data_IF_198633761232
#
_entry.id   IF_198633761232
#
_cell.length_a   1.000
_cell.length_b   1.000
_cell.length_c   1.000
_cell.angle_alpha   90.00
_cell.angle_beta   90.00
_cell.angle_gamma   90.00
#
_symmetry.space_group_name_H-M   'P 1'
#
loop_
_entity.id
_entity.type
_entity.pdbx_description
1 polymer ?
#
# COMPACT_ATOMS: atom_id res chain seq x y z
N UNK A 1 62.33 -34.44 -43.92
CA UNK A 1 62.28 -34.24 -42.42
C UNK A 1 61.06 -34.25 -41.80
N UNK A 2 60.39 -34.77 -40.70
CA UNK A 2 59.35 -34.20 -40.70
C UNK A 2 59.08 -33.28 -39.68
N UNK A 3 58.14 -32.39 -39.49
CA UNK A 3 57.81 -31.39 -38.18
C UNK A 3 56.53 -31.36 -38.10
N UNK A 4 55.82 -31.17 -36.85
CA UNK A 4 54.30 -31.62 -36.92
C UNK A 4 53.02 -30.68 -36.88
N UNK A 5 52.04 -31.37 -37.95
CA UNK A 5 50.83 -29.80 -37.30
C UNK A 5 50.38 -30.03 -36.27
N UNK A 6 50.63 -28.70 -35.29
CA UNK A 6 49.25 -28.75 -34.19
C UNK A 6 48.46 -28.18 -34.18
N UNK A 7 47.75 -29.24 -33.63
CA UNK A 7 46.03 -29.22 -33.88
C UNK A 7 45.39 -27.70 -33.09
N UNK A 8 44.38 -27.16 -33.87
CA UNK A 8 43.55 -26.19 -33.39
C UNK A 8 42.77 -26.87 -32.19
N UNK A 9 43.02 -26.17 -31.31
CA UNK A 9 41.90 -27.04 -29.67
C UNK A 9 41.04 -26.19 -29.46
N UNK A 10 39.55 -26.03 -30.23
CA UNK A 10 38.69 -25.61 -29.38
C UNK A 10 38.77 -25.51 -27.94
N UNK A 11 38.98 -23.91 -27.57
CA UNK A 11 38.33 -23.44 -26.23
C UNK A 11 37.19 -23.32 -26.12
N UNK A 12 36.02 -24.24 -25.81
CA UNK A 12 34.84 -24.29 -25.16
C UNK A 12 34.85 -22.82 -24.11
N UNK A 13 35.04 -21.89 -24.10
CA UNK A 13 34.05 -20.93 -23.55
C UNK A 13 32.71 -21.37 -23.03
N UNK A 14 32.94 -21.65 -21.94
CA UNK A 14 31.71 -21.89 -21.06
C UNK A 14 31.28 -20.79 -20.50
N UNK A 15 30.32 -20.18 -20.62
CA UNK A 15 29.38 -19.21 -20.47
C UNK A 15 28.31 -19.41 -19.18
N UNK A 16 30.11 -19.68 -17.81
CA UNK A 16 28.46 -19.44 -16.70
C UNK A 16 27.55 -18.45 -16.71
N UNK A 17 26.56 -18.61 -17.19
CA UNK A 17 25.14 -17.48 -16.63
C UNK A 17 25.27 -17.23 -15.29
N UNK A 18 25.68 -16.52 -14.12
CA UNK A 18 25.45 -16.15 -13.42
C UNK A 18 24.42 -15.02 -13.24
N UNK A 19 23.20 -15.92 -13.51
CA UNK A 19 21.87 -15.21 -12.86
C UNK A 19 22.35 -14.87 -11.83
N UNK A 20 22.87 -13.43 -11.46
CA UNK A 20 22.75 -12.49 -10.44
C UNK A 20 21.16 -11.99 -10.39
N UNK A 21 20.32 -12.94 -9.60
CA UNK A 21 19.57 -11.90 -9.14
C UNK A 21 19.59 -10.84 -8.38
N UNK A 22 19.57 -9.85 -9.34
CA UNK A 22 19.50 -8.43 -8.87
C UNK A 22 18.06 -8.44 -8.58
N UNK A 23 18.06 -8.09 -7.08
CA UNK A 23 16.44 -7.94 -6.68
C UNK A 23 16.37 -6.13 -6.82
N UNK A 24 16.13 -6.09 -7.90
CA UNK A 24 15.70 -4.92 -8.43
C UNK A 24 14.67 -4.16 -7.69
N UNK A 25 15.17 -3.89 -6.66
CA UNK A 25 14.39 -3.27 -5.64
C UNK A 25 14.61 -1.55 -6.54
N UNK A 26 13.67 -0.90 -7.22
CA UNK A 26 14.00 0.36 -8.42
C UNK A 26 13.42 1.13 -7.47
N UNK A 27 14.90 1.61 -6.82
CA UNK A 27 15.18 3.30 -6.51
C UNK A 27 14.68 3.96 -7.82
N UNK A 28 13.55 4.54 -7.86
CA UNK A 28 13.01 5.28 -9.23
C UNK A 28 11.88 4.87 -10.09
N UNK A 29 10.86 4.14 -8.92
CA UNK A 29 9.54 4.29 -9.31
C UNK A 29 8.57 5.57 -9.69
N UNK A 30 8.99 6.21 -11.10
CA UNK A 30 8.62 7.32 -11.43
C UNK A 30 6.84 7.64 -11.60
N UNK A 31 6.08 7.66 -10.31
CA UNK A 31 5.04 7.96 -10.08
C UNK A 31 4.74 9.25 -11.14
N UNK A 32 3.61 9.18 -11.51
CA UNK A 32 2.78 10.33 -12.37
C UNK A 32 2.27 11.08 -11.19
N UNK A 33 1.28 10.33 -10.82
CA UNK A 33 0.12 11.02 -9.88
C UNK A 33 -0.56 10.12 -8.55
N UNK A 34 -0.63 10.51 -7.89
CA UNK A 34 -1.55 9.47 -6.75
C UNK A 34 -2.94 10.45 -6.83
N UNK A 35 -3.51 9.72 -7.05
CA UNK A 35 -5.29 10.57 -6.95
C UNK A 35 -5.94 9.71 -5.84
N UNK A 36 -7.24 10.10 -6.06
CA UNK A 36 -8.23 9.53 -5.01
C UNK A 36 -9.57 9.79 -5.97
N UNK A 37 -10.33 8.33 -6.47
CA UNK A 37 -11.23 8.07 -7.57
C UNK A 37 -12.64 7.39 -6.76
N UNK A 38 -13.49 8.08 -7.05
CA UNK A 38 -14.52 7.13 -6.69
C UNK A 38 -15.09 5.80 -7.25
N UNK A 39 -14.46 4.79 -6.42
CA UNK A 39 -15.34 3.25 -6.72
C UNK A 39 -16.94 3.43 -5.58
N UNK A 40 -17.62 2.06 -5.80
CA UNK A 40 -18.90 1.93 -5.51
C UNK A 40 -18.65 0.91 -4.61
N UNK A 41 -19.43 0.79 -2.94
CA UNK A 41 -19.42 -0.33 -2.31
C UNK A 41 -20.70 -0.61 -1.58
N UNK A 42 -21.03 -1.72 -1.74
CA UNK A 42 -22.15 -2.21 -1.12
C UNK A 42 -22.35 -2.14 0.22
N UNK A 43 -23.31 -1.68 0.87
CA UNK A 43 -23.55 -1.90 2.14
C UNK A 43 -24.30 -2.91 3.38
N UNK A 44 -24.26 -2.99 4.22
CA UNK A 44 -25.27 -4.18 5.21
C UNK A 44 -26.83 -3.26 4.72
N UNK A 45 -27.56 -4.01 4.28
CA UNK A 45 -28.98 -3.46 3.66
C UNK A 45 -28.80 -3.29 2.30
N UNK A 46 -28.07 -3.50 1.63
CA UNK A 46 -27.70 -3.46 -0.17
C UNK A 46 -27.97 -2.22 -0.49
N UNK A 47 -27.46 -0.93 0.52
CA UNK A 47 -27.13 0.37 -0.07
C UNK A 47 -26.05 0.60 -1.10
N UNK A 48 -25.55 1.34 -2.44
CA UNK A 48 -24.12 1.25 -2.62
C UNK A 48 -24.18 3.43 -2.10
N UNK A 49 -22.61 3.07 -1.64
CA UNK A 49 -22.17 4.39 -1.46
C UNK A 49 -21.13 3.97 -2.05
N UNK A 50 -20.36 5.92 -2.26
CA UNK A 50 -19.26 6.33 -3.28
C UNK A 50 -17.91 6.12 -1.97
N UNK A 51 -16.80 5.70 -2.38
CA UNK A 51 -15.61 5.43 -1.52
C UNK A 51 -14.43 5.81 -2.94
N UNK A 52 -13.73 7.21 -2.26
CA UNK A 52 -12.93 7.29 -2.66
C UNK A 52 -11.14 6.80 -2.49
N UNK A 53 -11.30 5.61 -3.54
CA UNK A 53 -9.60 4.88 -3.39
C UNK A 53 -8.82 5.54 -3.82
N UNK A 54 -7.73 5.71 -3.13
CA UNK A 54 -6.43 5.66 -3.78
C UNK A 54 -5.60 4.90 -4.73
N UNK A 55 -5.27 5.67 -5.68
CA UNK A 55 -4.63 5.20 -7.51
C UNK A 55 -3.31 5.59 -7.16
N UNK A 56 -2.44 5.04 -7.36
CA UNK A 56 -0.85 5.14 -7.86
C UNK A 56 -0.73 4.94 -9.32
N UNK A 57 -0.90 6.05 -10.19
CA UNK A 57 -0.71 5.89 -11.49
C UNK A 57 0.79 6.32 -11.82
N UNK A 58 1.83 5.17 -12.64
CA UNK A 58 3.53 5.24 -13.19
C UNK A 58 2.92 6.13 -13.99
N UNK A 59 4.58 6.31 -14.60
CA UNK A 59 4.60 7.71 -16.13
C UNK A 59 4.41 6.05 -16.81
N UNK A 60 5.11 4.97 -16.43
CA UNK A 60 5.11 3.73 -17.74
C UNK A 60 4.00 3.28 -18.20
N UNK A 61 2.78 3.69 -17.70
CA UNK A 61 1.52 3.27 -17.97
C UNK A 61 0.74 2.25 -17.13
N UNK A 62 1.34 1.99 -15.90
CA UNK A 62 0.82 0.93 -14.96
C UNK A 62 0.31 2.22 -14.11
N UNK A 63 -1.17 0.99 -13.47
CA UNK A 63 -1.55 1.37 -12.28
C UNK A 63 -1.77 0.80 -11.09
N UNK A 64 -1.82 1.02 -9.96
CA UNK A 64 -2.16 0.45 -8.42
C UNK A 64 -3.02 1.25 -8.16
N UNK A 65 -3.87 0.15 -7.71
CA UNK A 65 -5.51 0.24 -6.75
C UNK A 65 -5.21 -0.13 -5.07
N UNK A 66 -5.02 1.11 -4.08
CA UNK A 66 -5.29 0.68 -2.92
C UNK A 66 -3.62 0.12 -2.32
N UNK A 67 -2.79 0.53 -2.88
CA UNK A 67 -1.49 0.33 -2.43
C UNK A 67 -1.47 0.04 -1.14
N UNK A 68 -0.68 -1.35 -0.56
CA UNK A 68 -0.83 -1.92 0.47
C UNK A 68 0.54 -1.57 1.01
N UNK A 69 1.69 -1.28 0.77
CA UNK A 69 3.08 -1.13 0.62
C UNK A 69 3.27 0.27 0.36
N UNK A 70 4.61 0.69 0.83
CA UNK A 70 5.17 1.87 0.68
C UNK A 70 5.21 2.26 -1.10
N UNK A 71 5.00 3.76 -1.77
CA UNK A 71 4.98 3.74 -2.93
C UNK A 71 6.21 3.40 -3.48
N UNK A 72 7.06 3.44 -2.93
CA UNK A 72 8.69 3.06 -3.47
C UNK A 72 8.99 1.41 -3.44
N UNK A 73 8.09 0.86 -2.54
CA UNK A 73 8.29 -0.43 -2.68
C UNK A 73 7.20 -1.26 -3.44
N UNK A 74 6.50 -0.75 -4.26
CA UNK A 74 5.44 -0.96 -5.44
C UNK A 74 6.29 -1.50 -6.15
N UNK A 75 6.23 -3.07 -6.26
CA UNK A 75 6.55 -3.90 -7.47
C UNK A 75 5.42 -3.99 -8.74
N UNK A 76 6.27 -3.14 -9.60
CA UNK A 76 4.98 -3.57 -10.79
C UNK A 76 5.47 -4.70 -11.86
N UNK A 77 6.55 -5.32 -10.99
CA UNK A 77 6.19 -6.63 -12.17
C UNK A 77 5.80 -7.82 -11.46
N UNK A 78 6.37 -8.00 -10.13
CA UNK A 78 5.66 -8.95 -9.37
C UNK A 78 3.91 -8.50 -9.13
N UNK A 79 3.35 -8.39 -10.41
CA UNK A 79 1.64 -8.10 -10.23
C UNK A 79 1.20 -9.59 -10.23
N UNK A 80 0.93 -9.82 -8.95
CA UNK A 80 0.06 -11.56 -8.75
C UNK A 80 -0.73 -11.63 -9.35
N UNK A 81 -1.47 -12.89 -9.72
CA UNK A 81 -2.73 -13.05 -10.26
C UNK A 81 -3.62 -12.99 -9.20
N UNK A 82 -3.08 -13.42 -8.14
CA UNK A 82 -3.48 -12.83 -6.45
C UNK A 82 -4.70 -11.88 -6.26
N UNK A 83 -4.05 -10.74 -7.03
CA UNK A 83 -4.42 -9.19 -6.62
C UNK A 83 -4.64 -8.93 -8.38
N UNK A 84 -4.80 -9.36 -9.13
CA UNK A 84 -5.07 -8.32 -10.72
C UNK A 84 -6.29 -7.60 -10.63
N UNK A 85 -7.42 -7.87 -9.85
CA UNK A 85 -8.27 -7.15 -9.20
C UNK A 85 -7.59 -5.14 -8.72
N UNK A 86 -6.26 -5.26 -8.64
CA UNK A 86 -5.45 -3.73 -7.86
C UNK A 86 -4.90 -3.53 -9.14
N UNK A 87 -3.95 -4.30 -10.07
CA UNK A 87 -3.45 -4.23 -11.22
C UNK A 87 -4.06 -3.86 -12.59
N UNK A 88 -3.47 -2.69 -12.94
CA UNK A 88 -4.05 -2.50 -14.14
C UNK A 88 -3.00 -1.78 -15.68
N UNK A 89 -3.10 -1.40 -16.45
CA UNK A 89 -2.67 0.12 -17.30
C UNK A 89 -4.01 1.01 -17.03
N UNK A 90 -3.72 2.42 -17.39
CA UNK A 90 -3.86 3.31 -17.30
C UNK A 90 -3.70 4.09 -18.74
N UNK A 91 -4.76 4.53 -19.49
CA UNK A 91 -4.45 5.83 -20.87
C UNK A 91 -5.14 6.75 -20.17
N UNK A 92 -4.57 8.10 -20.45
CA UNK A 92 -5.86 9.45 -20.06
C UNK A 92 -6.17 9.75 -21.87
N UNK A 93 -7.30 10.31 -22.32
CA UNK A 93 -7.77 10.93 -22.89
C UNK A 93 -8.82 12.23 -22.49
N UNK A 94 -8.69 13.53 -22.83
CA UNK A 94 -9.06 14.13 -22.39
C UNK A 94 -8.83 14.65 -21.00
N UNK A 95 -10.27 15.10 -20.39
CA UNK A 95 -10.74 15.25 -18.34
C UNK A 95 -10.80 13.64 -18.11
N UNK A 96 -10.46 12.82 -18.67
CA UNK A 96 -10.91 11.47 -18.55
C UNK A 96 -9.74 10.34 -18.21
N UNK A 97 -9.50 9.08 -17.69
CA UNK A 97 -8.84 8.67 -17.57
C UNK A 97 -9.37 6.95 -17.59
N UNK A 98 -8.83 6.45 -18.59
CA UNK A 98 -9.40 4.75 -18.58
C UNK A 98 -8.57 3.69 -17.92
N UNK A 99 -9.10 3.15 -17.14
CA UNK A 99 -8.16 1.79 -16.43
C UNK A 99 -8.73 0.59 -17.33
N UNK A 100 -7.56 -0.10 -17.36
CA UNK A 100 -8.00 -1.70 -17.88
C UNK A 100 -7.15 -2.63 -16.80
N UNK A 101 -7.65 -2.89 -16.02
CA UNK A 101 -7.32 -3.85 -14.71
C UNK A 101 -6.90 -5.41 -15.44
N UNK A 102 -5.53 -5.53 -15.00
CA UNK A 102 -5.02 -7.28 -15.09
C UNK A 102 -6.35 -8.01 -15.04
N UNK A 103 -7.12 -8.50 -14.26
CA UNK A 103 -7.73 -9.34 -13.34
C UNK A 103 -9.17 -9.21 -14.47
N UNK A 104 -9.74 -10.69 -14.88
CA UNK A 104 -11.14 -10.34 -15.13
C UNK A 104 -12.07 -10.59 -14.51
N UNK A 105 -13.44 -10.63 -14.86
CA UNK A 105 -14.98 -10.21 -14.11
C UNK A 105 -15.21 -11.86 -13.80
N UNK A 106 -16.46 -12.29 -13.26
CA UNK A 106 -16.61 -13.89 -12.68
C UNK A 106 -17.28 -14.18 -14.67
N UNK A 107 -17.59 -13.31 -15.52
CA UNK A 107 -17.52 -14.41 -16.64
C UNK A 107 -16.40 -14.26 -17.52
N UNK A 108 -15.19 -14.00 -17.17
CA UNK A 108 -13.79 -13.95 -17.61
C UNK A 108 -13.43 -13.06 -18.92
N UNK A 109 -14.11 -11.60 -18.52
CA UNK A 109 -14.16 -10.72 -19.13
C UNK A 109 -13.16 -9.42 -18.75
N UNK A 110 -12.32 -8.99 -19.13
CA UNK A 110 -11.56 -8.00 -18.94
C UNK A 110 -12.05 -6.85 -18.60
N UNK A 111 -11.70 -6.21 -17.32
CA UNK A 111 -12.64 -4.84 -16.81
C UNK A 111 -11.99 -3.87 -16.97
N UNK A 112 -12.91 -2.64 -17.34
CA UNK A 112 -12.12 -1.28 -17.69
C UNK A 112 -13.37 -0.42 -16.71
N UNK A 113 -12.41 0.69 -16.67
CA UNK A 113 -13.11 1.87 -15.64
C UNK A 113 -12.57 3.03 -16.03
N UNK A 114 -13.70 3.98 -16.30
CA UNK A 114 -13.45 5.55 -16.97
C UNK A 114 -13.83 6.38 -15.93
N UNK A 115 -12.66 7.42 -15.43
CA UNK A 115 -13.00 7.90 -13.85
C UNK A 115 -12.62 9.77 -14.48
N UNK A 116 -12.77 10.50 -14.05
CA UNK A 116 -12.79 12.04 -13.95
C UNK A 116 -10.85 12.05 -13.96
N UNK A 117 -10.37 12.68 -14.46
CA UNK A 117 -9.24 13.06 -14.59
C UNK A 117 -8.88 14.72 -14.13
N UNK A 118 -8.00 14.93 -13.35
CA UNK A 118 -7.15 13.85 -12.19
C UNK A 118 -8.13 13.42 -11.14
N UNK A 119 -9.33 13.27 -10.94
CA UNK A 119 -10.05 13.05 -9.51
C UNK A 119 -9.71 13.92 -8.74
N UNK A 120 -9.98 13.34 -7.37
CA UNK A 120 -9.58 13.77 -6.09
C UNK A 120 -7.98 13.71 -5.46
N UNK A 121 -7.35 15.08 -5.05
CA UNK A 121 -5.78 14.64 -4.85
C UNK A 121 -6.02 14.03 -3.32
N UNK A 122 -4.58 12.88 -3.79
CA UNK A 122 -4.45 12.53 -2.37
C UNK A 122 -3.02 13.52 -1.77
N UNK A 123 -3.73 13.82 -0.82
CA UNK A 123 -2.48 15.02 -0.10
C UNK A 123 -1.43 14.00 0.67
N UNK A 124 -0.18 14.64 0.40
CA UNK A 124 0.75 13.47 1.55
C UNK A 124 0.95 14.40 2.68
N UNK A 125 1.83 13.93 3.83
CA UNK A 125 2.32 14.71 4.71
C UNK A 125 3.68 15.45 4.19
N UNK A 126 3.83 16.53 4.97
CA UNK A 126 4.98 17.52 5.39
C UNK A 126 6.21 16.50 6.12
N UNK A 127 7.15 17.27 5.76
CA UNK A 127 8.84 16.58 6.46
C UNK A 127 8.72 16.50 7.88
N UNK A 128 7.82 17.37 8.42
CA UNK A 128 7.83 17.18 9.92
C UNK A 128 6.00 16.96 10.65
N UNK A 129 5.30 16.91 9.53
CA UNK A 129 4.27 16.59 9.79
C UNK A 129 3.98 15.14 11.11
N UNK A 130 3.13 15.66 12.13
CA UNK A 130 2.20 14.16 13.15
C UNK A 130 0.99 14.07 13.16
N UNK A 131 1.01 12.90 13.42
CA UNK A 131 -0.72 12.35 13.97
C UNK A 131 -0.97 12.56 15.33
N UNK A 132 -2.16 12.86 15.55
CA UNK A 132 -2.32 13.09 17.08
C UNK A 132 -3.90 12.20 17.04
N UNK A 133 -4.19 11.75 18.33
CA UNK A 133 -5.92 11.42 17.96
C UNK A 133 -5.69 9.86 17.99
N UNK A 134 -7.31 9.28 17.87
CA UNK A 134 -7.33 8.38 17.66
C UNK A 134 -8.43 8.04 16.49
N UNK A 135 -8.19 6.81 15.29
CA UNK A 135 -8.40 7.10 14.44
C UNK A 135 -9.13 5.86 14.01
N UNK A 136 -10.77 5.32 13.74
CA UNK A 136 -11.29 4.38 13.29
C UNK A 136 -11.34 4.11 12.07
N UNK A 137 -11.27 2.70 11.58
CA UNK A 137 -11.79 2.28 9.96
C UNK A 137 -13.09 2.32 9.70
N UNK A 138 -13.61 3.10 8.93
CA UNK A 138 -14.84 3.57 8.42
C UNK A 138 -14.83 2.18 7.55
N UNK A 139 -14.37 1.21 6.51
CA UNK A 139 -14.48 0.62 6.27
C UNK A 139 -14.55 -0.94 6.98
N UNK A 140 -15.07 -2.05 6.42
CA UNK A 140 -15.23 -3.35 7.36
C UNK A 140 -13.74 -3.64 6.91
N UNK A 141 -13.06 -4.05 8.22
CA UNK A 141 -11.21 -3.57 8.13
C UNK A 141 -10.89 -4.86 7.39
N UNK A 142 -10.17 -4.45 6.21
CA UNK A 142 -9.09 -5.06 5.33
C UNK A 142 -8.40 -5.65 6.17
N UNK A 143 -8.13 -6.89 6.01
CA UNK A 143 -6.83 -7.94 5.95
C UNK A 143 -5.45 -7.32 5.93
N UNK A 144 -4.96 -6.61 6.35
CA UNK A 144 -3.38 -6.07 6.12
C UNK A 144 -2.65 -7.40 6.32
N UNK A 145 -2.58 -7.97 5.37
CA UNK A 145 -1.56 -9.44 5.48
C UNK A 145 -0.33 -8.96 5.41
N UNK A 146 0.04 -8.55 6.78
CA UNK A 146 1.57 -8.78 6.88
C UNK A 146 2.09 -9.38 6.86
N UNK A 147 3.23 -10.52 5.94
CA UNK A 147 3.35 -11.76 6.30
C UNK A 147 5.11 -11.22 7.68
N UNK A 148 5.73 -12.61 7.71
CA UNK A 148 6.25 -12.55 9.12
C UNK A 148 5.28 -13.12 10.42
N UNK A 149 6.25 -13.20 11.64
CA UNK A 149 5.82 -13.16 12.74
C UNK A 149 4.32 -11.81 13.33
N UNK A 150 4.82 -11.11 12.58
CA UNK A 150 3.62 -9.48 12.50
C UNK A 150 2.37 -10.33 11.99
N UNK A 151 1.90 -11.82 11.72
CA UNK A 151 0.93 -11.95 11.36
C UNK A 151 -0.55 -10.83 11.36
N UNK A 152 -0.50 -10.48 9.92
CA UNK A 152 -2.32 -10.07 9.66
C UNK A 152 -2.71 -8.83 10.73
N UNK A 153 -2.14 -7.83 10.86
CA UNK A 153 -2.81 -6.95 11.55
C UNK A 153 -3.75 -6.48 11.16
N UNK A 154 -4.95 -6.91 11.63
CA UNK A 154 -6.84 -6.05 11.37
C UNK A 154 -6.66 -4.64 12.26
N UNK A 155 -6.20 -4.08 11.82
CA UNK A 155 -6.21 -2.47 12.74
C UNK A 155 -7.86 -2.28 12.39
N UNK A 156 -8.20 -2.00 13.34
CA UNK A 156 -9.32 -1.64 13.03
C UNK A 156 -9.41 0.30 13.84
N UNK A 157 -8.64 0.27 14.10
CA UNK A 157 -8.23 1.36 14.99
C UNK A 157 -6.29 1.73 15.34
N UNK A 158 -6.19 3.42 15.22
CA UNK A 158 -5.00 3.65 15.32
C UNK A 158 -5.08 5.02 16.35
N UNK A 159 -4.04 4.76 17.12
CA UNK A 159 -4.07 5.87 18.31
C UNK A 159 -2.58 6.18 18.04
N UNK A 160 -2.23 7.85 17.81
CA UNK A 160 -1.15 8.31 17.27
C UNK A 160 -0.48 9.47 18.56
N UNK A 161 0.61 9.56 18.97
CA UNK A 161 0.84 10.82 19.94
C UNK A 161 1.56 11.73 18.91
N UNK A 162 1.76 13.09 18.98
CA UNK A 162 2.49 14.10 18.93
C UNK A 162 4.12 13.83 18.67
N UNK A 163 4.39 12.72 19.68
CA UNK A 163 6.07 12.17 19.61
C UNK A 163 6.06 11.80 18.99
N UNK A 164 5.41 10.65 18.07
CA UNK A 164 5.74 9.79 17.21
C UNK A 164 6.06 8.35 17.78
N UNK A 165 4.73 8.10 18.48
CA UNK A 165 4.27 6.91 19.21
C UNK A 165 2.95 6.37 18.64
N UNK A 166 2.78 5.22 18.14
CA UNK A 166 1.29 4.72 18.11
C UNK A 166 0.77 3.42 18.67
N UNK A 167 -0.35 3.16 18.87
CA UNK A 167 -1.10 2.30 18.97
C UNK A 167 -1.88 1.29 17.76
N UNK A 168 -2.57 0.01 18.01
CA UNK A 168 -3.27 -0.30 16.82
C UNK A 168 -4.74 -1.13 17.26
N UNK A 169 -4.92 -1.06 18.88
CA UNK A 169 -6.12 -1.37 19.43
C UNK A 169 -6.69 -0.47 20.54
N UNK A 170 -7.66 -0.65 20.69
CA UNK A 170 -8.24 -0.27 22.01
C UNK A 170 -7.48 -1.45 23.35
N UNK A 171 -6.91 -0.63 24.43
CA UNK A 171 -6.37 -1.40 25.23
C UNK A 171 -7.45 -1.32 26.37
N UNK A 172 -8.73 -2.17 26.55
CA UNK A 172 -9.55 -2.70 27.25
C UNK A 172 -8.95 -3.24 28.19
N UNK A 173 -8.49 -3.23 29.31
CA UNK A 173 -7.21 -4.16 30.50
C UNK A 173 -8.14 -4.85 31.07
N UNK A 174 -7.33 -6.60 30.13
CA UNK A 174 -7.69 -7.42 31.13
C UNK A 174 -6.07 -8.35 30.72
N UNK A 175 -5.56 -8.48 32.37
CA UNK A 175 -5.02 -9.80 32.52
C UNK A 175 -4.13 -10.74 31.52
N UNK A 176 -2.78 -10.42 31.72
CA UNK A 176 -1.32 -11.78 32.10
C UNK A 176 -0.23 -10.67 31.50
N UNK A 177 0.67 -11.06 32.41
CA UNK A 177 1.91 -9.87 32.31
C UNK A 177 3.04 -10.26 31.20
N UNK A 178 3.08 -11.90 30.67
CA UNK A 178 3.87 -12.04 29.40
C UNK A 178 2.94 -11.78 28.16
N UNK A 179 1.43 -12.01 28.15
CA UNK A 179 0.32 -11.93 26.98
C UNK A 179 0.54 -10.66 26.55
N UNK A 180 0.45 -9.54 27.59
CA UNK A 180 0.28 -7.97 27.98
C UNK A 180 1.34 -7.30 27.36
N UNK A 181 2.50 -7.75 27.36
CA UNK A 181 4.06 -7.63 27.11
C UNK A 181 3.93 -7.86 26.05
N UNK A 182 4.02 -8.88 25.10
CA UNK A 182 3.90 -9.61 24.05
C UNK A 182 2.86 -8.69 22.87
N UNK A 183 1.66 -8.67 23.33
CA UNK A 183 0.71 -7.94 22.62
C UNK A 183 0.97 -6.19 21.92
N UNK A 184 1.55 -5.54 23.18
CA UNK A 184 2.16 -4.61 23.27
C UNK A 184 3.48 -4.09 22.42
N UNK A 185 4.18 -5.59 22.51
CA UNK A 185 5.32 -5.55 21.12
C UNK A 185 5.01 -5.73 19.94
N UNK A 186 4.02 -6.05 19.54
CA UNK A 186 3.30 -6.09 18.01
C UNK A 186 2.32 -5.07 17.60
N UNK A 187 1.41 -4.56 18.77
CA UNK A 187 0.58 -3.59 18.69
C UNK A 187 0.58 -2.41 19.10
N UNK A 188 2.15 -1.94 19.49
CA UNK A 188 2.68 -0.56 19.52
C UNK A 188 3.67 -0.04 18.87
N UNK A 189 4.25 0.93 18.99
CA UNK A 189 5.63 1.27 18.84
C UNK A 189 6.05 2.98 18.34
N UNK A 190 6.84 2.75 17.56
CA UNK A 190 6.97 4.35 16.70
C UNK A 190 6.15 4.36 15.38
N UNK A 191 5.99 5.66 15.09
CA UNK A 191 5.66 6.06 13.68
C UNK A 191 6.64 7.21 13.13
N UNK A 192 6.81 7.26 11.89
CA UNK A 192 7.07 8.10 10.84
C UNK A 192 6.09 8.37 10.04
N UNK A 193 6.10 9.79 9.50
CA UNK A 193 5.73 10.26 8.06
C UNK A 193 6.17 10.69 7.25
N UNK A 194 6.04 10.56 6.03
CA UNK A 194 7.07 11.38 5.26
C UNK A 194 5.88 11.46 3.42
N UNK A 195 5.34 12.22 3.11
CA UNK A 195 5.21 11.82 1.44
C UNK A 195 3.76 11.48 1.78
N UNK A 196 4.14 10.12 0.72
CA UNK A 196 2.78 8.66 0.68
C UNK A 196 3.29 8.01 1.65
N UNK A 197 4.23 7.57 2.40
CA UNK A 197 4.92 6.74 3.39
C UNK A 197 4.78 6.72 5.09
N UNK A 198 4.16 5.86 4.96
CA UNK A 198 3.78 5.93 6.87
C UNK A 198 5.23 4.26 7.38
N UNK A 199 6.07 4.62 8.18
CA UNK A 199 6.99 3.96 8.70
C UNK A 199 6.06 3.14 10.01
N UNK A 200 5.96 2.35 10.33
CA UNK A 200 5.60 1.80 11.50
C UNK A 200 7.05 1.18 12.12
N UNK A 201 7.41 1.11 13.15
CA UNK A 201 8.04 0.79 13.44
C UNK A 201 7.75 -0.01 15.07
N UNK A 202 7.52 -1.27 14.83
CA UNK A 202 6.71 -1.69 16.18
C UNK A 202 7.87 -2.19 17.43
N UNK A 203 7.63 -1.86 18.80
CA UNK A 203 8.47 -2.94 20.25
C UNK A 203 8.53 -4.12 19.97
N UNK A 204 8.69 -4.39 18.76
CA UNK A 204 9.19 -5.81 18.65
C UNK A 204 10.28 -6.01 18.06
N UNK A 205 10.38 -4.46 17.01
CA UNK A 205 11.78 -3.99 16.48
C UNK A 205 11.30 -4.14 15.13
N UNK A 206 10.23 -5.24 14.52
CA UNK A 206 9.96 -5.72 13.15
C UNK A 206 9.47 -4.04 12.63
N UNK A 207 9.84 -3.69 11.68
CA UNK A 207 9.66 -2.35 10.60
C UNK A 207 8.60 -2.67 9.67
N UNK A 208 7.51 -1.80 9.06
CA UNK A 208 6.82 -1.73 8.19
C UNK A 208 7.08 -0.45 7.54
N UNK A 209 6.66 -0.59 5.85
CA UNK A 209 6.23 0.97 5.21
C UNK A 209 5.35 0.77 4.71
N UNK A 210 4.50 1.75 4.63
CA UNK A 210 3.04 1.27 3.98
C UNK A 210 2.75 3.12 2.91
N UNK A 211 1.68 2.87 2.07
CA UNK A 211 1.02 3.68 1.67
C UNK A 211 0.11 4.50 2.55
N UNK A 212 0.63 5.90 2.13
CA UNK A 212 -0.19 6.41 3.13
C UNK A 212 -0.71 8.17 2.25
N UNK A 213 -1.83 8.69 2.69
CA UNK A 213 -2.11 9.92 2.39
C UNK A 213 -3.31 10.54 3.48
N UNK A 214 -3.57 11.34 2.92
CA UNK A 214 -4.81 12.36 3.60
C UNK A 214 -5.83 12.65 2.25
N UNK A 215 -6.82 12.78 2.65
CA UNK A 215 -8.27 12.75 1.52
C UNK A 215 -8.63 13.93 2.15
N UNK A 216 -8.84 14.91 1.16
CA UNK A 216 -9.32 16.48 1.81
C UNK A 216 -8.03 16.98 2.40
N UNK A 217 -8.49 18.25 2.13
CA UNK A 217 -6.88 19.67 2.79
C UNK A 217 -7.11 19.58 4.45
N UNK A 218 -8.43 19.52 4.32
CA UNK A 218 -8.13 19.55 6.07
C UNK A 218 -7.94 17.83 6.57
N UNK A 219 -7.33 16.84 5.92
CA UNK A 219 -7.06 16.17 6.83
C UNK A 219 -7.81 15.41 7.76
N UNK A 220 -9.31 15.45 7.63
CA UNK A 220 -9.39 14.31 8.69
C UNK A 220 -9.99 13.07 8.37
N UNK A 221 -9.62 12.69 7.10
CA UNK A 221 -9.71 11.22 6.51
C UNK A 221 -8.50 11.22 6.60
N UNK A 222 -8.02 9.96 6.78
CA UNK A 222 -6.54 9.62 6.74
C UNK A 222 -6.71 8.18 5.78
N UNK A 223 -5.23 7.86 5.03
CA UNK A 223 -5.63 6.42 4.21
C UNK A 223 -4.15 5.64 4.84
N UNK A 224 -4.38 4.53 4.97
CA UNK A 224 -3.10 4.00 5.49
C UNK A 224 -3.44 2.28 4.65
N UNK A 225 -2.34 1.86 3.75
CA UNK A 225 -2.67 0.52 3.15
C UNK A 225 -3.69 0.69 2.46
N UNK A 226 -4.24 1.60 1.64
CA UNK A 226 -5.36 1.72 1.42
C UNK A 226 -6.89 1.54 1.73
N UNK A 227 -6.46 1.86 3.47
CA UNK A 227 -7.72 1.77 4.07
C UNK A 227 -8.20 3.06 4.76
N UNK A 228 -9.47 3.43 5.10
CA UNK A 228 -9.74 4.63 5.28
C UNK A 228 -9.82 4.63 6.94
N UNK A 229 -9.60 6.07 7.98
CA UNK A 229 -9.42 6.12 8.63
C UNK A 229 -9.96 7.43 9.21
N UNK A 230 -10.95 8.00 9.83
CA UNK A 230 -11.69 8.87 10.85
C UNK A 230 -11.51 8.93 12.19
N UNK A 231 -11.33 10.16 12.30
CA UNK A 231 -11.38 10.32 14.24
C UNK A 231 -12.32 9.99 14.68
N UNK A 232 -12.10 9.11 15.56
CA UNK A 232 -13.49 8.42 16.52
C UNK A 232 -13.90 8.81 17.41
N UNK A 233 -13.58 10.06 17.47
CA UNK A 233 -14.61 11.02 18.28
C UNK A 233 -15.61 11.93 18.01
N UNK A 234 -15.44 11.77 16.08
CA UNK A 234 -16.38 12.96 15.23
C UNK A 234 -17.88 12.64 15.72
N UNK A 235 -18.41 11.94 16.40
CA UNK A 235 -19.73 11.49 16.83
C UNK A 235 -20.52 12.25 18.15
N UNK A 236 -19.76 13.11 18.40
CA UNK A 236 -19.96 14.27 19.32
C UNK A 236 -20.31 15.64 19.51
N UNK A 237 -20.04 15.84 17.94
CA UNK A 237 -20.93 17.17 17.72
C UNK A 237 -22.06 17.03 16.77
N UNK A 238 -22.75 17.05 17.51
CA UNK A 238 -24.67 17.45 16.82
C UNK A 238 -25.31 17.05 18.40
N UNK A 239 -25.17 18.22 19.12
CA UNK A 239 -26.32 18.55 20.10
C UNK A 239 -26.74 20.45 19.88
#
# INVERSE_FOLDING_TARGET
MRSPNISSGNIAIIFVSFFVVACGLARGQNVERISLLVDYESGYGGAVYPVYNPYVFFKNGAVAKEPKVAIDEIDLKARSKDHASRWGTWKRSGGKVKITWDGVNRKGKQETKEADWPGSTAFAAGSNERLEGTWSSTGGGGNIAFGGSVGILTSKRFTFTRDGKFTTENLASTTAPNVAAFSKKNTAGKYKINGHVIELTFNSGDSRRLFFCFYGKDKRVLRIAGNNYTPANSSRRNR
#
